data_IF_426671750877
#
_entry.id   IF_426671750877
#
_cell.length_a   1.000
_cell.length_b   1.000
_cell.length_c   1.000
_cell.angle_alpha   90.00
_cell.angle_beta   90.00
_cell.angle_gamma   90.00
#
_symmetry.space_group_name_H-M   'P 1'
#
loop_
_entity.id
_entity.type
_entity.pdbx_description
1 polymer ?
#
# COMPACT_ATOMS: atom_id res chain seq x y z
N UNK A 1 12.96 16.58 -4.43
CA UNK A 1 12.25 17.27 -5.82
C UNK A 1 13.18 18.30 -6.43
N UNK A 2 13.44 17.75 -8.04
CA UNK A 2 14.06 18.48 -9.13
C UNK A 2 13.47 19.54 -9.31
N UNK A 3 13.44 20.55 -9.71
CA UNK A 3 12.38 22.24 -10.68
C UNK A 3 13.25 22.61 -11.76
N UNK A 4 12.63 22.45 -12.86
CA UNK A 4 13.52 22.77 -14.48
C UNK A 4 12.64 23.85 -15.15
N UNK A 5 13.65 24.65 -15.33
CA UNK A 5 12.61 25.87 -16.07
C UNK A 5 12.67 25.58 -18.11
N UNK A 6 13.03 26.37 -19.00
CA UNK A 6 12.96 26.45 -20.29
C UNK A 6 12.86 25.77 -21.14
N UNK A 7 11.58 24.38 -20.68
CA UNK A 7 10.27 24.26 -22.03
C UNK A 7 9.26 24.93 -20.95
N UNK A 8 8.93 25.77 -22.03
CA UNK A 8 7.74 26.57 -21.70
C UNK A 8 6.50 26.16 -21.61
N UNK A 9 6.58 24.54 -20.57
CA UNK A 9 5.53 24.20 -20.38
C UNK A 9 5.36 23.76 -18.90
N UNK A 10 4.10 23.20 -18.06
CA UNK A 10 4.21 22.24 -17.14
C UNK A 10 4.28 20.30 -17.19
N UNK A 11 5.48 20.00 -16.74
CA UNK A 11 5.48 18.48 -16.91
C UNK A 11 6.20 17.87 -15.55
N UNK A 12 4.87 16.86 -14.99
CA UNK A 12 5.47 16.55 -13.81
C UNK A 12 5.68 14.62 -13.96
N UNK A 13 7.11 14.56 -13.72
CA UNK A 13 7.66 13.11 -13.56
C UNK A 13 7.06 11.72 -12.50
N UNK A 14 7.40 10.52 -12.70
CA UNK A 14 7.03 10.31 -11.34
C UNK A 14 8.43 9.98 -10.40
N UNK A 15 8.41 10.08 -9.52
CA UNK A 15 9.72 9.68 -8.38
C UNK A 15 10.68 8.72 -9.64
N UNK A 16 12.11 9.40 -9.89
CA UNK A 16 12.76 8.40 -11.05
C UNK A 16 14.52 8.07 -10.64
N UNK A 17 15.16 7.00 -11.12
CA UNK A 17 16.68 7.60 -11.39
C UNK A 17 17.07 6.23 -12.52
N UNK A 18 17.24 7.10 -13.57
CA UNK A 18 18.56 6.08 -14.65
C UNK A 18 17.13 5.94 -15.73
N UNK A 19 16.15 6.99 -15.91
CA UNK A 19 15.49 7.01 -16.63
C UNK A 19 14.10 5.72 -16.36
N UNK A 20 14.27 5.47 -15.37
CA UNK A 20 13.02 4.51 -14.77
C UNK A 20 12.38 5.32 -13.50
N UNK A 21 11.22 5.10 -13.38
CA UNK A 21 10.51 5.07 -12.56
C UNK A 21 10.57 4.18 -11.10
N UNK A 22 10.74 5.03 -9.68
CA UNK A 22 10.89 4.24 -8.90
C UNK A 22 9.46 4.12 -7.73
N UNK A 23 8.77 2.59 -7.15
CA UNK A 23 7.95 3.00 -6.28
C UNK A 23 6.31 3.42 -6.88
N UNK A 24 5.84 2.60 -8.19
CA UNK A 24 4.94 3.00 -8.69
C UNK A 24 3.35 2.82 -8.13
N UNK A 25 3.52 2.03 -6.78
CA UNK A 25 2.77 1.62 -6.52
C UNK A 25 1.95 2.74 -4.86
N UNK A 26 2.16 3.78 -5.06
CA UNK A 26 1.54 4.89 -3.84
C UNK A 26 1.99 6.19 -4.41
N UNK A 27 0.85 6.92 -4.47
CA UNK A 27 1.00 8.92 -4.36
C UNK A 27 1.76 9.25 -3.21
N UNK A 28 1.98 8.26 -2.17
CA UNK A 28 2.27 8.66 -0.78
C UNK A 28 4.19 8.19 -0.49
N UNK A 29 4.82 7.29 -1.22
CA UNK A 29 6.25 7.15 -0.75
C UNK A 29 6.90 7.60 -2.25
N UNK A 30 7.40 8.99 -2.52
CA UNK A 30 8.65 8.74 -3.16
C UNK A 30 9.72 8.23 -2.05
N UNK A 31 10.16 7.22 -2.31
CA UNK A 31 10.79 6.57 -1.80
C UNK A 31 12.04 7.04 -2.39
N UNK A 32 12.76 7.86 -1.57
CA UNK A 32 14.47 8.51 -1.59
C UNK A 32 14.58 8.93 -2.89
N UNK A 33 13.64 9.01 -3.67
CA UNK A 33 14.35 9.21 -5.23
C UNK A 33 13.79 10.62 -5.71
N UNK A 34 14.40 11.53 -6.39
CA UNK A 34 13.49 12.88 -6.96
C UNK A 34 12.57 13.22 -7.71
N UNK A 35 11.29 13.32 -7.46
CA UNK A 35 10.27 14.23 -8.52
C UNK A 35 10.97 15.05 -9.25
N UNK A 36 10.77 15.09 -10.72
CA UNK A 36 11.05 15.94 -11.78
C UNK A 36 10.11 16.71 -12.21
N UNK A 37 10.17 17.95 -12.08
CA UNK A 37 9.05 18.46 -12.43
C UNK A 37 9.36 19.97 -13.45
N UNK A 38 9.06 19.99 -14.52
CA UNK A 38 9.11 20.85 -15.37
C UNK A 38 8.17 22.49 -15.43
N UNK A 39 8.91 23.92 -14.45
CA UNK A 39 7.47 24.92 -14.28
C UNK A 39 8.08 26.22 -15.20
N UNK A 40 8.28 25.86 -16.84
CA UNK A 40 8.56 27.01 -17.64
C UNK A 40 7.25 27.85 -18.09
N UNK A 41 5.92 27.40 -17.63
CA UNK A 41 4.60 27.64 -18.17
C UNK A 41 4.55 29.29 -18.19
N UNK A 42 5.36 30.01 -17.46
CA UNK A 42 5.36 30.94 -16.92
C UNK A 42 5.20 32.86 -17.69
N UNK A 43 4.31 32.38 -18.92
CA UNK A 43 3.80 33.29 -19.89
C UNK A 43 4.86 33.55 -21.41
N UNK A 44 5.37 32.84 -21.94
CA UNK A 44 5.90 32.46 -23.06
C UNK A 44 5.31 31.70 -24.60
N UNK A 45 4.74 32.38 -25.58
CA UNK A 45 3.73 31.69 -26.41
C UNK A 45 4.27 31.03 -27.32
N UNK A 46 5.51 30.62 -27.83
CA UNK A 46 6.49 29.56 -27.92
C UNK A 46 6.54 28.52 -27.25
N UNK A 47 5.97 27.25 -27.03
CA UNK A 47 5.75 26.03 -26.90
C UNK A 47 5.95 24.80 -28.01
N UNK A 48 7.06 23.69 -26.94
CA UNK A 48 6.84 22.79 -28.15
C UNK A 48 5.71 22.13 -28.27
N UNK A 49 5.83 21.09 -29.58
CA UNK A 49 4.15 20.65 -29.84
C UNK A 49 4.59 19.01 -29.00
N UNK A 50 3.43 18.50 -28.30
CA UNK A 50 3.04 17.19 -28.60
C UNK A 50 3.17 16.05 -29.77
N UNK A 51 4.21 16.11 -30.68
CA UNK A 51 4.13 15.10 -31.73
C UNK A 51 5.16 14.23 -32.06
N UNK A 52 5.28 13.03 -32.41
CA UNK A 52 5.97 12.13 -33.04
C UNK A 52 7.30 13.34 -33.95
N UNK A 53 8.19 12.92 -33.27
CA UNK A 53 9.32 13.66 -34.17
C UNK A 53 10.57 12.79 -35.35
N UNK A 54 10.19 12.65 -36.06
CA UNK A 54 10.66 11.98 -37.29
C UNK A 54 11.94 11.83 -37.29
N UNK A 55 13.17 12.70 -36.80
CA UNK A 55 14.21 12.50 -36.73
C UNK A 55 15.11 12.24 -35.74
N UNK A 56 13.95 11.74 -34.28
CA UNK A 56 14.72 10.89 -33.12
C UNK A 56 13.11 10.32 -32.73
N UNK A 57 13.47 8.70 -33.48
CA UNK A 57 12.40 8.04 -32.98
C UNK A 57 12.21 7.38 -31.77
N UNK A 58 13.72 7.25 -31.96
CA UNK A 58 13.78 6.28 -30.23
C UNK A 58 13.65 6.83 -28.83
N UNK A 59 13.26 8.78 -29.15
CA UNK A 59 13.15 9.29 -27.90
C UNK A 59 11.81 10.11 -27.88
N UNK A 60 10.72 9.54 -27.88
CA UNK A 60 9.32 9.89 -28.11
C UNK A 60 8.50 10.93 -27.32
N UNK A 61 8.46 12.17 -27.72
CA UNK A 61 7.52 12.81 -26.92
C UNK A 61 6.37 12.95 -26.89
N UNK A 62 5.59 11.79 -27.81
CA UNK A 62 4.34 11.27 -28.01
C UNK A 62 4.37 10.15 -28.77
N UNK A 63 3.46 9.20 -27.84
CA UNK A 63 2.47 9.41 -27.26
C UNK A 63 3.46 9.86 -26.27
N UNK A 64 2.62 10.71 -24.84
CA UNK A 64 3.05 10.69 -23.57
C UNK A 64 3.74 9.34 -23.06
N UNK A 65 5.31 9.56 -22.79
CA UNK A 65 6.04 8.27 -21.84
C UNK A 65 5.86 8.23 -20.51
N UNK A 66 5.69 6.54 -19.99
CA UNK A 66 5.29 6.72 -18.60
C UNK A 66 5.36 7.54 -17.72
N UNK A 67 7.10 7.54 -18.09
CA UNK A 67 7.21 8.28 -17.13
C UNK A 67 6.87 10.10 -16.36
N UNK A 68 6.21 10.48 -17.72
CA UNK A 68 5.34 11.79 -17.66
C UNK A 68 4.43 11.22 -17.07
N UNK A 69 3.52 12.20 -15.92
CA UNK A 69 2.26 11.61 -14.97
C UNK A 69 1.52 12.59 -15.35
N UNK A 70 2.26 13.82 -15.79
CA UNK A 70 0.89 15.12 -16.03
C UNK A 70 2.13 15.84 -17.02
N UNK A 71 0.65 16.64 -17.21
CA UNK A 71 1.30 17.52 -18.79
C UNK A 71 0.05 18.84 -18.91
N UNK A 72 0.75 20.02 -19.22
CA UNK A 72 -0.35 20.77 -18.79
C UNK A 72 0.59 22.64 -20.17
N UNK A 73 -0.30 22.32 -20.91
CA UNK A 73 0.16 23.88 -21.77
C UNK A 73 0.06 24.64 -21.39
N UNK A 74 -1.10 25.58 -20.84
CA UNK A 74 -1.53 26.34 -19.95
C UNK A 74 -0.79 27.04 -19.36
N UNK A 75 -0.81 28.34 -19.54
CA UNK A 75 0.26 29.27 -18.33
C UNK A 75 -0.16 29.43 -17.11
N UNK A 76 0.70 29.59 -16.16
CA UNK A 76 0.06 29.25 -14.64
C UNK A 76 1.68 29.40 -13.55
N UNK A 77 2.05 29.06 -12.78
CA UNK A 77 2.64 28.74 -11.71
C UNK A 77 2.86 27.84 -10.51
N UNK A 78 3.56 27.18 -9.69
CA UNK A 78 3.78 26.09 -9.10
C UNK A 78 3.85 26.94 -7.73
N UNK A 79 3.11 26.55 -6.94
CA UNK A 79 3.03 26.80 -4.97
C UNK A 79 3.90 25.54 -4.41
N UNK A 80 4.74 26.43 -3.48
CA UNK A 80 5.33 24.86 -2.80
C UNK A 80 4.89 25.12 -1.23
N UNK A 81 4.41 24.25 -0.63
CA UNK A 81 3.52 24.07 1.01
C UNK A 81 4.73 22.97 1.96
N UNK A 82 5.32 23.52 2.42
CA UNK A 82 5.76 22.77 3.40
C UNK A 82 5.46 22.36 4.66
N UNK A 83 5.14 21.08 5.49
CA UNK A 83 4.53 21.11 6.99
C UNK A 83 6.04 20.28 7.19
N UNK A 84 6.22 19.68 9.05
CA UNK A 84 7.05 19.23 9.28
C UNK A 84 7.11 17.52 8.60
N UNK A 85 5.61 17.10 8.08
CA UNK A 85 5.87 15.78 7.71
C UNK A 85 6.05 15.22 5.90
N UNK A 86 5.57 16.64 5.16
CA UNK A 86 5.58 16.36 3.78
C UNK A 86 5.98 17.92 2.93
N UNK A 87 6.46 17.96 1.88
CA UNK A 87 6.43 19.14 1.08
C UNK A 87 5.17 18.36 -0.29
N UNK A 88 4.28 19.73 0.00
CA UNK A 88 3.53 19.25 -1.47
C UNK A 88 3.59 20.50 -2.38
N UNK A 89 3.83 20.22 -3.32
CA UNK A 89 3.84 20.78 -4.95
C UNK A 89 2.31 20.89 -5.31
N UNK A 90 1.76 22.01 -5.93
CA UNK A 90 0.74 22.59 -6.87
C UNK A 90 0.73 23.13 -7.79
N UNK A 91 0.81 22.89 -8.99
CA UNK A 91 0.42 23.50 -10.17
C UNK A 91 -0.61 24.44 -10.61
N UNK A 92 -0.67 25.57 -10.49
CA UNK A 92 -1.83 26.95 -10.70
C UNK A 92 -2.30 27.41 -11.61
N UNK A 93 -3.44 27.10 -12.46
CA UNK A 93 -3.16 27.80 -13.48
C UNK A 93 -3.64 28.56 -14.01
N UNK A 94 -3.40 29.95 -14.53
CA UNK A 94 -3.85 31.26 -15.01
C UNK A 94 -5.04 32.06 -15.24
N UNK A 95 -5.55 30.68 -16.16
CA UNK A 95 -7.17 30.65 -16.67
C UNK A 95 -8.02 30.62 -15.96
N UNK A 96 -7.68 30.05 -14.35
CA UNK A 96 -8.52 29.76 -13.75
C UNK A 96 -8.53 30.21 -12.49
N UNK A 97 -7.00 29.59 -12.15
CA UNK A 97 -6.89 30.01 -10.42
C UNK A 97 -6.91 29.25 -9.81
N UNK A 98 -6.86 27.81 -9.87
CA UNK A 98 -7.15 26.51 -9.61
C UNK A 98 -6.03 25.57 -9.83
N UNK A 99 -6.27 24.31 -8.84
CA UNK A 99 -5.01 23.44 -8.67
C UNK A 99 -5.28 22.59 -10.14
N UNK A 100 -4.54 22.14 -11.03
CA UNK A 100 -4.51 21.29 -11.85
C UNK A 100 -3.81 20.04 -11.73
N UNK A 101 -2.96 20.18 -11.20
CA UNK A 101 -1.86 18.86 -10.88
C UNK A 101 -1.43 19.35 -9.30
N UNK A 102 -1.00 17.93 -8.69
CA UNK A 102 -0.44 18.14 -7.33
C UNK A 102 0.74 17.20 -6.63
N UNK A 103 1.82 16.98 -6.43
CA UNK A 103 2.38 16.02 -6.00
C UNK A 103 2.61 16.32 -4.38
N UNK A 104 2.20 15.42 -3.07
CA UNK A 104 3.08 15.67 -2.00
C UNK A 104 4.10 14.37 -1.77
N UNK A 105 5.12 15.00 -1.10
CA UNK A 105 6.51 14.37 -0.35
C UNK A 105 6.56 14.10 0.73
N UNK A 106 6.60 12.95 1.02
CA UNK A 106 6.69 12.68 2.65
C UNK A 106 8.31 12.98 2.40
N UNK A 107 8.42 13.65 4.01
CA UNK A 107 9.79 13.52 4.74
C UNK A 107 10.67 12.54 5.11
N UNK A 108 9.57 11.12 5.38
CA UNK A 108 10.26 10.54 5.56
C UNK A 108 10.09 10.07 7.26
N UNK A 109 9.99 11.44 7.63
CA UNK A 109 9.64 11.63 9.04
C UNK A 109 7.98 11.36 9.16
N UNK A 110 8.61 10.05 9.86
CA UNK A 110 7.00 9.19 10.73
C UNK A 110 6.91 10.25 12.14
N UNK A 111 6.13 11.14 12.16
CA UNK A 111 5.81 10.79 13.90
C UNK A 111 5.86 9.67 13.92
N UNK A 112 6.86 9.47 14.89
CA UNK A 112 5.65 8.47 15.59
C UNK A 112 5.46 8.85 16.51
N UNK A 113 3.72 9.26 16.03
CA UNK A 113 2.70 8.70 17.05
C UNK A 113 2.89 7.66 17.46
N UNK A 114 3.49 7.09 18.54
CA UNK A 114 3.77 5.99 19.30
C UNK A 114 2.02 5.47 19.57
N UNK A 115 1.12 5.50 18.83
CA UNK A 115 0.28 5.00 19.39
C UNK A 115 -0.46 3.96 18.11
N UNK A 116 -0.72 2.32 19.05
CA UNK A 116 -1.23 1.64 19.17
C UNK A 116 -1.66 0.32 17.67
N UNK A 117 -0.66 0.65 17.04
CA UNK A 117 -0.69 -0.39 15.60
C UNK A 117 0.10 -1.60 16.16
N UNK A 118 0.81 -1.24 16.89
CA UNK A 118 1.89 -2.84 17.21
C UNK A 118 1.70 -3.46 18.42
N UNK A 119 1.02 -2.93 19.09
CA UNK A 119 0.60 -3.87 20.52
C UNK A 119 -1.00 -4.76 20.07
N UNK A 120 -1.21 -4.70 18.96
CA UNK A 120 -2.79 -5.38 18.39
C UNK A 120 -2.91 -6.30 17.70
N UNK A 121 -1.52 -6.24 16.70
CA UNK A 121 -1.17 -7.61 15.90
C UNK A 121 -0.67 -8.47 16.82
N UNK A 122 0.22 -8.07 17.67
CA UNK A 122 0.92 -9.65 18.56
C UNK A 122 -0.24 -10.07 19.64
N UNK A 123 -0.60 -8.96 20.40
CA UNK A 123 -1.60 -9.59 21.24
C UNK A 123 -2.82 -10.60 20.18
N UNK A 124 -3.10 -9.98 19.40
CA UNK A 124 -4.38 -11.05 18.39
C UNK A 124 -3.76 -12.07 17.89
N UNK A 125 -2.45 -12.36 17.83
CA UNK A 125 -1.43 -13.64 17.55
C UNK A 125 -1.66 -14.57 18.73
N UNK A 126 -1.60 -13.88 19.62
CA UNK A 126 -1.29 -14.73 21.15
C UNK A 126 -2.55 -15.45 21.16
N UNK A 127 -3.60 -14.38 21.59
CA UNK A 127 -5.17 -15.10 21.78
C UNK A 127 -5.76 -15.95 20.35
N UNK A 128 -4.91 -15.77 19.53
CA UNK A 128 -5.62 -16.76 18.19
C UNK A 128 -4.73 -18.05 18.69
N UNK A 129 -3.88 -18.11 19.28
CA UNK A 129 -2.60 -19.39 19.62
C UNK A 129 -3.42 -19.29 20.43
N UNK A 130 -3.51 -18.85 21.78
CA UNK A 130 -4.09 -19.79 22.84
C UNK A 130 -5.44 -20.22 22.93
N UNK A 131 -6.50 -19.55 22.20
CA UNK A 131 -7.59 -19.83 21.87
C UNK A 131 -7.68 -21.11 20.72
N UNK A 132 -6.45 -21.45 19.95
CA UNK A 132 -6.55 -23.01 18.91
C UNK A 132 -6.02 -24.15 20.01
N UNK A 133 -5.04 -23.43 20.85
CA UNK A 133 -4.63 -24.82 21.67
C UNK A 133 -5.63 -25.51 22.59
N UNK A 134 -6.94 -24.41 23.25
CA UNK A 134 -7.81 -24.90 24.19
C UNK A 134 -9.23 -25.92 23.43
N UNK A 135 -9.08 -24.84 22.15
CA UNK A 135 -9.89 -25.95 21.11
C UNK A 135 -9.62 -26.78 20.43
N UNK A 136 -8.04 -27.10 20.23
CA UNK A 136 -8.01 -28.72 20.08
C UNK A 136 -7.34 -29.86 21.49
N UNK A 137 -7.21 -29.53 22.02
CA UNK A 137 -6.70 -29.46 23.80
C UNK A 137 -8.61 -30.25 24.00
N UNK A 138 -9.25 -29.81 24.34
CA UNK A 138 -10.46 -29.72 24.23
C UNK A 138 -11.44 -30.97 23.93
N UNK A 139 -11.02 -30.73 21.85
CA UNK A 139 -11.48 -31.82 21.43
C UNK A 139 -11.31 -33.01 21.21
N UNK A 140 -9.66 -32.79 21.59
CA UNK A 140 -8.75 -34.22 21.82
C UNK A 140 -9.24 -35.16 23.34
N UNK A 141 -9.33 -34.11 24.23
CA UNK A 141 -10.09 -34.80 25.60
C UNK A 141 -11.19 -35.34 25.75
N UNK A 142 -12.23 -34.31 24.44
CA UNK A 142 -13.59 -35.17 24.58
C UNK A 142 -14.13 -36.49 23.81
N UNK A 143 -13.22 -36.62 22.93
CA UNK A 143 -12.66 -37.88 21.45
C UNK A 143 -12.48 -38.80 22.59
N UNK A 144 -11.27 -38.66 23.41
CA UNK A 144 -10.38 -39.74 24.29
C UNK A 144 -11.41 -39.96 25.51
N UNK A 145 -12.13 -39.11 26.20
CA UNK A 145 -13.20 -39.39 27.00
C UNK A 145 -14.13 -40.37 26.36
N UNK A 146 -14.87 -40.01 25.32
CA UNK A 146 -15.89 -40.59 24.70
C UNK A 146 -15.59 -42.18 24.25
N UNK A 147 -14.45 -42.23 23.53
CA UNK A 147 -13.92 -43.77 23.49
C UNK A 147 -13.91 -44.45 24.69
N UNK A 148 -13.13 -43.82 25.45
CA UNK A 148 -12.61 -44.33 26.83
C UNK A 148 -14.14 -44.63 27.72
N UNK A 149 -15.56 -44.29 27.75
CA UNK A 149 -17.03 -44.08 27.74
C UNK A 149 -17.49 -45.42 27.21
N UNK A 150 -17.17 -45.44 25.59
CA UNK A 150 -17.78 -46.59 25.36
C UNK A 150 -17.21 -47.67 25.28
N UNK A 151 -15.61 -47.52 25.50
CA UNK A 151 -15.31 -49.00 25.93
C UNK A 151 -15.99 -49.79 27.82
N UNK A 152 -15.90 -48.35 28.32
CA UNK A 152 -16.36 -48.94 29.83
C UNK A 152 -17.63 -49.46 29.70
N UNK A 153 -18.65 -49.11 28.44
CA UNK A 153 -20.17 -49.47 28.66
C UNK A 153 -20.36 -50.93 27.89
N UNK A 154 -19.40 -50.97 27.15
CA UNK A 154 -18.98 -52.20 26.19
C UNK A 154 -18.93 -53.24 27.44
N UNK A 155 -17.96 -53.17 28.10
CA UNK A 155 -17.48 -54.07 29.20
C UNK A 155 -18.35 -53.96 29.89
N UNK A 156 -18.59 -53.32 30.42
CA UNK A 156 -20.10 -53.38 31.70
C UNK A 156 -21.02 -54.29 30.81
N UNK A 157 -21.37 -54.36 29.46
CA UNK A 157 -22.61 -54.96 29.24
C UNK A 157 -22.53 -56.50 29.10
N UNK A 158 -20.80 -57.07 28.95
CA UNK A 158 -20.52 -58.07 29.17
C UNK A 158 -20.43 -59.07 30.32
N UNK A 159 -20.84 -58.57 31.39
CA UNK A 159 -20.65 -59.09 32.50
C UNK A 159 -22.33 -59.58 33.00
N UNK A 160 -22.94 -60.25 32.46
CA UNK A 160 -24.17 -60.88 32.76
C UNK A 160 -23.54 -62.54 33.23
N UNK A 161 -22.82 -62.82 34.67
CA UNK A 161 -23.13 -63.88 35.21
C UNK A 161 -24.57 -64.65 35.05
N UNK A 162 -24.79 -65.92 34.83
CA UNK A 162 -26.17 -66.06 34.94
C UNK A 162 -25.92 -66.96 36.33
N UNK A 163 -27.04 -66.94 37.21
CA UNK A 163 -26.81 -67.23 38.15
C UNK A 163 -27.68 -68.50 38.08
N UNK A 164 -26.91 -69.74 39.15
CA UNK A 164 -26.62 -71.12 38.70
C UNK A 164 -28.09 -71.44 39.97
N UNK A 165 -29.32 -72.15 39.39
CA UNK A 165 -30.26 -72.32 40.33
C UNK A 165 -29.98 -73.81 40.43
N UNK A 166 -29.48 -74.29 41.32
CA UNK A 166 -29.61 -75.94 42.20
C UNK A 166 -30.00 -75.92 43.51
N UNK A 167 -31.31 -76.53 43.84
CA UNK A 167 -31.78 -77.48 44.55
C UNK A 167 -32.17 -77.45 46.05
N UNK A 168 -33.22 -77.42 47.07
CA UNK A 168 -33.36 -78.42 47.67
C UNK A 168 -35.01 -78.55 47.75
#
# INVERSE_FOLDING_TARGET
>A
LALWGHVHRYERFCAMKNYSCMGTNSSSHSGGFPVHVVIGMAGQDWQPIWEPRPDHPDVPVFPQPQRSMYRGGEFGYTRLTATREKLTLSYIGNHDGEVHDSVEISSGFSLEHDEEKVVLESSFSWYVKGASVLLLGGFVGYVLGFVSRSKRETASRTTWTPVKSDEV
#
